data_IF_985173670337
#
_entry.id   IF_985173670337
#
_cell.length_a   1.000
_cell.length_b   1.000
_cell.length_c   1.000
_cell.angle_alpha   90.00
_cell.angle_beta   90.00
_cell.angle_gamma   90.00
#
_symmetry.space_group_name_H-M   'P 1'
#
loop_
_entity.id
_entity.type
_entity.pdbx_description
1 polymer ?
2 water ?
#
# COMPACT_ATOMS: atom_id res chain seq x y z
N UNK A 44 -32.72 43.45 12.45
CA UNK A 44 -32.54 41.99 12.53
C UNK A 44 -33.87 41.23 12.38
N UNK A 45 -33.86 40.13 11.58
CA UNK A 45 -35.06 39.33 11.36
C UNK A 45 -35.11 38.00 12.14
N UNK A 46 -34.09 37.71 12.94
CA UNK A 46 -34.07 36.50 13.78
C UNK A 46 -33.81 36.80 15.25
N UNK A 47 -34.22 35.88 16.14
CA UNK A 47 -34.02 36.04 17.59
C UNK A 47 -32.65 35.46 18.00
N UNK A 48 -32.34 35.48 19.31
CA UNK A 48 -31.10 34.92 19.85
C UNK A 48 -31.20 33.39 19.73
N UNK A 49 -32.32 32.80 20.20
CA UNK A 49 -32.52 31.34 20.16
C UNK A 49 -32.88 30.73 18.79
N UNK A 50 -33.20 31.58 17.79
CA UNK A 50 -33.43 31.17 16.41
C UNK A 50 -32.03 30.85 15.83
N UNK A 51 -31.05 31.74 16.12
CA UNK A 51 -29.64 31.68 15.75
C UNK A 51 -28.94 30.47 16.43
N UNK A 52 -29.33 30.19 17.69
CA UNK A 52 -28.80 29.05 18.46
C UNK A 52 -29.35 27.75 17.84
N UNK A 53 -30.63 27.78 17.37
CA UNK A 53 -31.29 26.64 16.68
C UNK A 53 -30.61 26.35 15.33
N UNK A 54 -30.21 27.42 14.62
CA UNK A 54 -29.54 27.39 13.31
C UNK A 54 -28.03 27.09 13.43
N UNK A 55 -27.50 27.08 14.67
CA UNK A 55 -26.11 26.76 15.02
C UNK A 55 -25.91 25.25 15.12
N UNK A 56 -26.96 24.53 15.58
CA UNK A 56 -27.00 23.07 15.72
C UNK A 56 -27.31 22.45 14.37
N UNK A 57 -28.24 23.06 13.59
CA UNK A 57 -28.63 22.60 12.26
C UNK A 57 -27.46 22.72 11.26
N UNK A 58 -26.72 23.85 11.29
CA UNK A 58 -25.56 24.06 10.42
C UNK A 58 -24.39 23.12 10.77
N UNK A 59 -24.16 22.86 12.08
CA UNK A 59 -23.11 21.97 12.62
C UNK A 59 -23.27 20.51 12.12
N UNK A 60 -24.46 19.91 12.36
CA UNK A 60 -24.83 18.55 12.01
C UNK A 60 -24.95 18.29 10.50
N UNK A 61 -25.06 19.35 9.68
CA UNK A 61 -25.14 19.26 8.22
C UNK A 61 -23.77 18.96 7.67
N UNK A 62 -22.76 19.75 8.09
CA UNK A 62 -21.37 19.60 7.68
C UNK A 62 -20.75 18.35 8.30
N UNK A 63 -20.95 18.14 9.63
CA UNK A 63 -20.43 16.96 10.35
C UNK A 63 -20.98 15.65 9.74
N UNK A 64 -22.22 15.71 9.28
CA UNK A 64 -22.95 14.62 8.63
C UNK A 64 -22.40 14.27 7.27
N UNK A 65 -22.33 15.27 6.34
CA UNK A 65 -21.78 15.08 4.99
C UNK A 65 -20.33 14.58 5.03
N UNK A 66 -19.49 15.13 5.94
CA UNK A 66 -18.08 14.71 6.10
C UNK A 66 -17.97 13.26 6.55
N UNK A 67 -18.67 12.86 7.65
CA UNK A 67 -18.68 11.49 8.17
C UNK A 67 -19.11 10.49 7.08
N UNK A 68 -20.02 10.90 6.17
CA UNK A 68 -20.53 10.09 5.07
C UNK A 68 -19.45 9.78 4.03
N UNK A 69 -18.78 10.83 3.55
CA UNK A 69 -17.72 10.77 2.54
C UNK A 69 -16.51 9.97 3.05
N UNK A 70 -16.14 10.20 4.31
CA UNK A 70 -15.01 9.57 4.97
C UNK A 70 -15.24 8.06 5.14
N UNK A 71 -16.40 7.64 5.68
CA UNK A 71 -16.75 6.24 5.89
C UNK A 71 -16.83 5.45 4.59
N UNK A 72 -17.37 6.05 3.50
CA UNK A 72 -17.43 5.35 2.20
C UNK A 72 -16.03 5.13 1.60
N UNK A 73 -15.14 6.17 1.63
CA UNK A 73 -13.77 6.11 1.12
C UNK A 73 -12.94 5.10 1.92
N UNK A 74 -13.04 5.18 3.28
CA UNK A 74 -12.36 4.29 4.22
C UNK A 74 -12.86 2.84 4.02
N UNK A 75 -14.14 2.70 3.68
CA UNK A 75 -14.76 1.40 3.40
C UNK A 75 -14.21 0.76 2.14
N UNK A 76 -14.17 1.51 1.01
CA UNK A 76 -13.64 1.02 -0.28
C UNK A 76 -12.15 0.63 -0.15
N UNK A 77 -11.36 1.46 0.54
CA UNK A 77 -9.95 1.23 0.75
C UNK A 77 -9.65 -0.01 1.60
N UNK A 78 -10.42 -0.20 2.67
CA UNK A 78 -10.26 -1.34 3.57
C UNK A 78 -10.70 -2.67 2.99
N UNK A 79 -11.82 -2.66 2.26
CA UNK A 79 -12.37 -3.85 1.61
C UNK A 79 -11.46 -4.36 0.51
N UNK A 80 -10.85 -3.44 -0.26
CA UNK A 80 -9.91 -3.71 -1.35
C UNK A 80 -8.54 -4.17 -0.83
N UNK A 81 -8.15 -3.73 0.38
CA UNK A 81 -6.90 -4.16 1.02
C UNK A 81 -6.96 -5.68 1.30
N UNK A 82 -8.10 -6.11 1.86
CA UNK A 82 -8.47 -7.48 2.22
C UNK A 82 -8.57 -8.36 0.97
N UNK A 83 -9.20 -7.86 -0.11
CA UNK A 83 -9.34 -8.55 -1.40
C UNK A 83 -7.94 -8.85 -1.98
N UNK A 84 -7.04 -7.83 -1.97
CA UNK A 84 -5.67 -7.89 -2.45
C UNK A 84 -4.89 -8.92 -1.67
N UNK A 85 -5.00 -8.89 -0.33
CA UNK A 85 -4.32 -9.84 0.57
C UNK A 85 -4.81 -11.28 0.31
N UNK A 86 -6.11 -11.43 0.01
CA UNK A 86 -6.78 -12.69 -0.35
C UNK A 86 -6.27 -13.21 -1.69
N UNK A 87 -6.28 -12.39 -2.76
CA UNK A 87 -5.81 -12.80 -4.08
C UNK A 87 -4.34 -13.24 -4.08
N UNK A 88 -3.53 -12.62 -3.22
CA UNK A 88 -2.12 -12.98 -3.12
C UNK A 88 -1.90 -14.32 -2.39
N UNK A 89 -2.62 -14.56 -1.28
CA UNK A 89 -2.49 -15.81 -0.53
C UNK A 89 -2.94 -16.97 -1.43
N UNK A 90 -4.00 -16.75 -2.24
CA UNK A 90 -4.55 -17.69 -3.22
C UNK A 90 -3.47 -18.06 -4.27
N UNK A 91 -2.81 -17.04 -4.87
CA UNK A 91 -1.73 -17.16 -5.84
C UNK A 91 -0.55 -17.94 -5.23
N UNK A 92 -0.21 -17.65 -3.95
CA UNK A 92 0.88 -18.27 -3.23
C UNK A 92 0.55 -19.72 -2.87
N UNK A 93 -0.75 -20.06 -2.66
CA UNK A 93 -1.16 -21.43 -2.37
C UNK A 93 -1.21 -22.24 -3.66
N UNK A 94 -1.55 -21.59 -4.79
CA UNK A 94 -1.57 -22.16 -6.14
C UNK A 94 -0.13 -22.56 -6.54
N UNK A 95 0.84 -21.68 -6.30
CA UNK A 95 2.26 -21.86 -6.55
C UNK A 95 2.83 -23.04 -5.73
N UNK A 96 2.47 -23.12 -4.44
CA UNK A 96 2.92 -24.21 -3.57
C UNK A 96 2.47 -25.57 -4.13
N UNK A 97 1.16 -25.72 -4.46
CA UNK A 97 0.54 -26.94 -4.98
C UNK A 97 1.18 -27.36 -6.31
N UNK A 98 1.32 -26.41 -7.25
CA UNK A 98 1.93 -26.59 -8.57
C UNK A 98 3.41 -26.93 -8.45
N UNK A 99 4.13 -26.33 -7.47
CA UNK A 99 5.54 -26.58 -7.22
C UNK A 99 5.70 -28.04 -6.79
N UNK A 100 4.87 -28.48 -5.84
CA UNK A 100 4.90 -29.83 -5.29
C UNK A 100 4.56 -30.89 -6.33
N UNK A 101 3.47 -30.67 -7.09
CA UNK A 101 3.00 -31.55 -8.15
C UNK A 101 4.06 -31.69 -9.22
N UNK A 102 4.68 -30.58 -9.66
CA UNK A 102 5.74 -30.62 -10.66
C UNK A 102 6.95 -31.38 -10.13
N UNK A 103 7.33 -31.13 -8.87
CA UNK A 103 8.52 -31.72 -8.27
C UNK A 103 8.44 -33.23 -8.00
N UNK A 104 7.26 -33.77 -7.61
CA UNK A 104 6.95 -35.20 -7.44
C UNK A 104 7.03 -35.88 -8.82
N UNK A 105 6.53 -35.18 -9.85
CA UNK A 105 6.50 -35.70 -11.20
C UNK A 105 7.87 -35.72 -11.87
N UNK A 106 8.62 -34.62 -11.78
CA UNK A 106 9.95 -34.47 -12.39
C UNK A 106 11.10 -35.10 -11.60
N UNK A 107 11.13 -34.88 -10.27
CA UNK A 107 12.24 -35.34 -9.44
C UNK A 107 12.02 -36.62 -8.65
N UNK A 108 10.76 -37.05 -8.56
CA UNK A 108 10.36 -38.29 -7.93
C UNK A 108 10.72 -38.40 -6.47
N UNK A 109 11.27 -39.55 -6.08
CA UNK A 109 11.65 -39.81 -4.69
C UNK A 109 12.82 -38.99 -4.16
N UNK A 110 13.66 -38.41 -5.05
CA UNK A 110 14.77 -37.53 -4.64
C UNK A 110 14.14 -36.29 -4.02
N UNK A 111 13.04 -35.79 -4.65
CA UNK A 111 12.26 -34.68 -4.16
C UNK A 111 11.46 -35.07 -2.90
N UNK A 112 10.66 -36.15 -2.94
CA UNK A 112 9.84 -36.64 -1.82
C UNK A 112 10.60 -36.77 -0.50
N UNK A 113 11.81 -37.35 -0.54
CA UNK A 113 12.71 -37.54 0.62
C UNK A 113 13.08 -36.19 1.27
N UNK A 114 13.27 -35.15 0.43
CA UNK A 114 13.71 -33.80 0.82
C UNK A 114 12.70 -32.71 0.61
N UNK A 115 11.41 -33.07 0.44
CA UNK A 115 10.33 -32.12 0.18
C UNK A 115 10.21 -31.01 1.23
N UNK A 116 10.58 -31.31 2.49
CA UNK A 116 10.57 -30.38 3.62
C UNK A 116 11.39 -29.10 3.35
N UNK A 117 12.50 -29.21 2.62
CA UNK A 117 13.39 -28.11 2.25
C UNK A 117 12.56 -27.12 1.43
N UNK A 118 11.82 -27.63 0.45
CA UNK A 118 10.97 -26.83 -0.41
C UNK A 118 9.70 -26.38 0.31
N UNK A 119 9.11 -27.24 1.15
CA UNK A 119 7.89 -26.88 1.89
C UNK A 119 8.20 -25.81 2.97
N UNK A 120 9.40 -25.87 3.60
CA UNK A 120 9.90 -24.90 4.60
C UNK A 120 10.11 -23.53 3.93
N UNK A 121 10.48 -23.52 2.64
CA UNK A 121 10.66 -22.31 1.88
C UNK A 121 9.31 -21.63 1.70
N UNK A 122 8.27 -22.37 1.26
CA UNK A 122 6.93 -21.80 1.11
C UNK A 122 6.32 -21.26 2.42
N UNK A 123 6.69 -21.84 3.56
CA UNK A 123 6.22 -21.42 4.88
C UNK A 123 6.80 -20.07 5.25
N UNK A 124 8.08 -19.83 4.94
CA UNK A 124 8.78 -18.58 5.20
C UNK A 124 8.18 -17.44 4.41
N UNK A 125 7.82 -17.70 3.13
CA UNK A 125 7.21 -16.76 2.21
C UNK A 125 5.80 -16.46 2.67
N UNK A 126 5.07 -17.49 3.13
CA UNK A 126 3.73 -17.37 3.72
C UNK A 126 3.77 -16.51 5.02
N UNK A 127 4.71 -16.83 5.95
CA UNK A 127 4.88 -16.12 7.21
C UNK A 127 5.26 -14.69 6.98
N UNK A 128 6.23 -14.43 6.07
CA UNK A 128 6.60 -13.08 5.73
C UNK A 128 5.35 -12.28 5.35
N UNK A 129 4.57 -12.75 4.36
CA UNK A 129 3.38 -11.97 3.93
C UNK A 129 2.42 -11.69 5.07
N UNK A 130 2.32 -12.62 6.02
CA UNK A 130 1.47 -12.53 7.22
C UNK A 130 2.05 -11.62 8.32
N UNK A 131 3.33 -11.85 8.72
CA UNK A 131 4.06 -11.19 9.81
C UNK A 131 5.02 -10.08 9.36
N UNK A 132 5.79 -10.34 8.31
CA UNK A 132 6.83 -9.43 7.83
C UNK A 132 8.13 -9.54 8.60
N UNK A 133 8.20 -10.52 9.52
CA UNK A 133 9.34 -10.75 10.43
C UNK A 133 10.53 -11.44 9.79
N UNK A 134 10.27 -12.39 8.88
CA UNK A 134 11.24 -13.17 8.12
C UNK A 134 12.21 -12.26 7.32
N UNK A 135 13.52 -12.60 7.31
CA UNK A 135 14.52 -11.95 6.46
C UNK A 135 14.57 -12.85 5.22
N UNK A 136 13.99 -12.36 4.11
CA UNK A 136 13.88 -13.08 2.85
C UNK A 136 15.19 -13.44 2.17
N UNK A 137 16.20 -12.59 2.26
CA UNK A 137 17.50 -12.84 1.66
C UNK A 137 18.27 -13.95 2.35
N UNK A 138 18.14 -14.04 3.70
CA UNK A 138 18.78 -15.05 4.58
C UNK A 138 18.20 -16.43 4.26
N UNK A 139 16.87 -16.49 4.19
CA UNK A 139 16.05 -17.64 3.86
C UNK A 139 16.47 -18.26 2.49
N UNK A 140 16.57 -17.42 1.43
CA UNK A 140 16.97 -17.82 0.06
C UNK A 140 18.40 -18.31 0.04
N UNK A 141 19.28 -17.62 0.78
CA UNK A 141 20.71 -17.97 0.90
C UNK A 141 20.84 -19.35 1.53
N UNK A 142 20.10 -19.60 2.64
CA UNK A 142 20.11 -20.86 3.36
C UNK A 142 19.55 -22.01 2.54
N UNK A 143 18.43 -21.76 1.79
CA UNK A 143 17.73 -22.72 0.94
C UNK A 143 18.63 -23.31 -0.16
N UNK A 144 19.21 -22.43 -0.98
CA UNK A 144 20.12 -22.76 -2.07
C UNK A 144 21.42 -23.37 -1.53
N UNK A 145 21.81 -23.00 -0.30
CA UNK A 145 22.99 -23.61 0.34
C UNK A 145 22.70 -25.10 0.70
N UNK A 146 21.51 -25.35 1.27
CA UNK A 146 20.98 -26.66 1.67
C UNK A 146 20.76 -27.50 0.41
N UNK A 147 20.18 -26.89 -0.64
CA UNK A 147 19.89 -27.55 -1.91
C UNK A 147 21.17 -28.04 -2.58
N UNK A 148 22.23 -27.23 -2.57
CA UNK A 148 23.55 -27.56 -3.12
C UNK A 148 24.25 -28.72 -2.37
N UNK A 149 24.19 -28.71 -1.03
CA UNK A 149 24.83 -29.73 -0.20
C UNK A 149 24.19 -31.08 -0.40
N UNK A 150 22.83 -31.11 -0.43
CA UNK A 150 22.01 -32.29 -0.68
C UNK A 150 22.33 -32.85 -2.06
N UNK A 151 22.36 -31.97 -3.07
CA UNK A 151 22.61 -32.34 -4.46
C UNK A 151 24.04 -32.78 -4.74
N UNK A 152 25.03 -32.20 -4.03
CA UNK A 152 26.43 -32.60 -4.22
C UNK A 152 26.57 -34.04 -3.72
N UNK A 153 26.07 -34.31 -2.50
CA UNK A 153 26.09 -35.64 -1.87
C UNK A 153 25.39 -36.69 -2.71
N UNK A 154 24.15 -36.42 -3.18
CA UNK A 154 23.35 -37.31 -4.03
C UNK A 154 24.17 -37.78 -5.28
N UNK A 155 24.75 -36.82 -6.03
CA UNK A 155 25.57 -37.08 -7.22
C UNK A 155 26.81 -37.91 -6.89
N UNK A 156 27.51 -37.55 -5.79
CA UNK A 156 28.72 -38.21 -5.36
C UNK A 156 28.49 -39.29 -4.28
N UNK A 157 27.57 -40.21 -4.62
CA UNK A 157 27.18 -41.39 -3.83
C UNK A 157 28.41 -42.27 -3.61
N UNK A 158 29.25 -42.37 -4.66
CA UNK A 158 30.49 -43.13 -4.75
C UNK A 158 31.52 -42.78 -3.65
N UNK A 159 31.59 -41.49 -3.27
CA UNK A 159 32.50 -40.96 -2.25
C UNK A 159 31.80 -40.80 -0.89
N UNK A 160 32.59 -40.69 0.19
CA UNK A 160 32.07 -40.50 1.54
C UNK A 160 32.54 -39.16 2.14
N UNK A 161 31.60 -38.39 2.71
CA UNK A 161 31.85 -37.07 3.27
C UNK A 161 31.28 -36.89 4.66
N UNK A 162 32.16 -36.55 5.60
CA UNK A 162 31.82 -36.26 6.99
C UNK A 162 31.41 -34.80 7.14
N UNK A 163 31.10 -34.36 8.38
CA UNK A 163 30.70 -32.99 8.71
C UNK A 163 31.75 -31.94 8.30
N UNK A 164 33.04 -32.25 8.51
CA UNK A 164 34.17 -31.36 8.18
C UNK A 164 34.30 -31.15 6.68
N UNK A 165 34.05 -32.23 5.88
CA UNK A 165 34.12 -32.11 4.41
C UNK A 165 32.99 -31.23 3.86
N UNK A 166 31.72 -31.52 4.24
CA UNK A 166 30.54 -30.78 3.79
C UNK A 166 30.53 -29.30 4.17
N UNK A 167 31.23 -28.91 5.27
CA UNK A 167 31.37 -27.53 5.71
C UNK A 167 32.25 -26.75 4.72
N UNK A 168 33.29 -27.42 4.17
CA UNK A 168 34.23 -26.87 3.17
C UNK A 168 33.48 -26.61 1.85
N UNK A 169 32.58 -27.55 1.50
CA UNK A 169 31.73 -27.54 0.31
C UNK A 169 30.84 -26.28 0.33
N UNK A 170 30.17 -25.99 1.47
CA UNK A 170 29.30 -24.81 1.67
C UNK A 170 30.08 -23.49 1.69
N UNK A 171 31.29 -23.48 2.30
CA UNK A 171 32.18 -22.32 2.37
C UNK A 171 32.57 -21.84 0.96
N UNK A 172 32.81 -22.79 0.04
CA UNK A 172 33.20 -22.55 -1.36
C UNK A 172 32.00 -22.29 -2.30
N UNK A 173 30.74 -22.57 -1.86
CA UNK A 173 29.54 -22.41 -2.70
C UNK A 173 29.43 -21.13 -3.52
N UNK A 174 29.54 -19.96 -2.87
CA UNK A 174 29.41 -18.68 -3.57
C UNK A 174 30.58 -18.38 -4.53
N UNK A 175 31.74 -19.04 -4.33
CA UNK A 175 32.93 -18.92 -5.18
C UNK A 175 32.77 -19.80 -6.44
N UNK A 176 32.16 -21.00 -6.29
CA UNK A 176 31.96 -21.99 -7.35
C UNK A 176 30.75 -21.76 -8.26
N UNK A 177 29.70 -21.06 -7.75
CA UNK A 177 28.43 -20.77 -8.45
C UNK A 177 27.83 -22.05 -9.05
N UNK A 178 27.25 -22.95 -8.21
CA UNK A 178 26.76 -24.24 -8.71
C UNK A 178 25.50 -24.15 -9.55
N UNK A 179 24.62 -23.22 -9.18
CA UNK A 179 23.35 -22.97 -9.85
C UNK A 179 23.48 -21.71 -10.74
N UNK A 180 24.73 -21.29 -10.95
CA UNK A 180 25.07 -20.13 -11.75
C UNK A 180 24.71 -18.84 -11.05
N UNK A 181 24.04 -17.93 -11.77
CA UNK A 181 23.61 -16.63 -11.21
C UNK A 181 22.15 -16.59 -10.72
N UNK A 182 21.45 -17.75 -10.67
CA UNK A 182 20.08 -17.88 -10.17
C UNK A 182 19.93 -17.47 -8.69
N UNK A 183 20.64 -18.10 -7.71
CA UNK A 183 20.47 -17.69 -6.31
C UNK A 183 20.58 -16.19 -6.06
N UNK A 184 21.55 -15.55 -6.73
CA UNK A 184 21.83 -14.13 -6.58
C UNK A 184 20.69 -13.28 -7.16
N UNK A 185 20.23 -13.60 -8.41
CA UNK A 185 19.16 -12.89 -9.11
C UNK A 185 17.78 -13.15 -8.53
N UNK A 186 17.48 -14.42 -8.18
CA UNK A 186 16.15 -14.82 -7.66
C UNK A 186 15.83 -14.26 -6.29
N UNK A 187 16.81 -14.25 -5.38
CA UNK A 187 16.70 -13.77 -4.01
C UNK A 187 16.40 -12.30 -3.95
N UNK A 188 16.99 -11.50 -4.86
CA UNK A 188 16.77 -10.06 -4.96
C UNK A 188 15.35 -9.82 -5.52
N UNK A 189 14.88 -10.66 -6.51
CA UNK A 189 13.51 -10.58 -7.05
C UNK A 189 12.48 -10.90 -5.97
N UNK A 190 12.68 -11.99 -5.20
CA UNK A 190 11.79 -12.41 -4.11
C UNK A 190 11.68 -11.29 -3.07
N UNK A 191 12.81 -10.77 -2.58
CA UNK A 191 12.86 -9.69 -1.60
C UNK A 191 12.06 -8.48 -2.12
N UNK A 192 12.40 -7.95 -3.30
CA UNK A 192 11.74 -6.76 -3.86
C UNK A 192 10.26 -6.89 -4.10
N UNK A 193 9.82 -8.05 -4.63
CA UNK A 193 8.40 -8.28 -4.91
C UNK A 193 7.58 -8.60 -3.68
N UNK A 194 8.13 -9.36 -2.69
CA UNK A 194 7.44 -9.69 -1.44
C UNK A 194 7.31 -8.48 -0.52
N UNK A 195 8.35 -7.68 -0.42
CA UNK A 195 8.38 -6.44 0.37
C UNK A 195 7.40 -5.44 -0.19
N UNK A 196 7.40 -5.23 -1.51
CA UNK A 196 6.50 -4.29 -2.15
C UNK A 196 5.03 -4.74 -2.14
N UNK A 197 4.77 -6.07 -2.21
CA UNK A 197 3.42 -6.64 -2.17
C UNK A 197 2.78 -6.53 -0.80
N UNK A 198 3.54 -6.84 0.25
CA UNK A 198 3.05 -6.77 1.62
C UNK A 198 2.81 -5.33 2.01
N UNK A 199 3.77 -4.43 1.73
CA UNK A 199 3.64 -2.99 2.02
C UNK A 199 2.46 -2.39 1.29
N UNK A 200 2.19 -2.77 0.03
CA UNK A 200 1.02 -2.26 -0.72
C UNK A 200 -0.32 -2.49 0.05
N UNK A 201 -0.53 -3.72 0.53
CA UNK A 201 -1.70 -4.13 1.29
C UNK A 201 -1.81 -3.50 2.68
N UNK A 202 -0.67 -3.39 3.41
CA UNK A 202 -0.54 -2.77 4.73
C UNK A 202 -0.90 -1.30 4.67
N UNK A 203 -0.28 -0.53 3.75
CA UNK A 203 -0.50 0.91 3.56
C UNK A 203 -1.95 1.26 3.23
N UNK A 204 -2.63 0.38 2.50
CA UNK A 204 -4.04 0.48 2.12
C UNK A 204 -4.93 0.32 3.36
N UNK A 205 -4.55 -0.64 4.26
CA UNK A 205 -5.23 -0.94 5.52
C UNK A 205 -5.11 0.27 6.46
N UNK A 206 -3.87 0.75 6.70
CA UNK A 206 -3.59 1.90 7.56
C UNK A 206 -4.15 3.21 7.00
N UNK A 207 -4.39 3.32 5.67
CA UNK A 207 -4.96 4.55 5.09
C UNK A 207 -6.42 4.58 5.48
N UNK A 208 -7.11 3.44 5.24
CA UNK A 208 -8.51 3.16 5.56
C UNK A 208 -8.76 3.37 7.06
N UNK A 209 -7.82 2.92 7.89
CA UNK A 209 -7.84 3.01 9.34
C UNK A 209 -7.69 4.45 9.80
N UNK A 210 -6.62 5.13 9.35
CA UNK A 210 -6.31 6.51 9.72
C UNK A 210 -7.43 7.49 9.28
N UNK A 211 -8.10 7.21 8.14
CA UNK A 211 -9.24 8.00 7.64
C UNK A 211 -10.39 7.87 8.64
N UNK A 212 -10.59 6.65 9.20
CA UNK A 212 -11.63 6.37 10.20
C UNK A 212 -11.40 7.15 11.51
N UNK A 213 -10.14 7.47 11.87
CA UNK A 213 -9.85 8.24 13.09
C UNK A 213 -10.03 9.77 12.94
N UNK A 214 -10.21 10.25 11.68
CA UNK A 214 -10.42 11.67 11.41
C UNK A 214 -11.87 12.02 11.83
N UNK A 215 -12.80 11.04 11.77
CA UNK A 215 -14.23 11.16 12.12
C UNK A 215 -14.64 12.12 13.28
N UNK A 220 -15.22 22.56 16.82
CA UNK A 220 -14.04 23.38 16.59
C UNK A 220 -14.42 24.89 16.61
N UNK A 221 -15.18 25.30 17.67
CA UNK A 221 -15.73 26.63 18.05
C UNK A 221 -15.80 27.80 17.05
N UNK A 222 -14.67 28.15 16.40
CA UNK A 222 -14.60 29.26 15.43
C UNK A 222 -15.49 29.01 14.20
N UNK A 223 -15.54 27.74 13.75
CA UNK A 223 -16.34 27.23 12.64
C UNK A 223 -17.82 27.48 12.86
N UNK A 224 -18.32 27.28 14.10
CA UNK A 224 -19.72 27.46 14.51
C UNK A 224 -20.22 28.87 14.15
N UNK A 225 -19.43 29.88 14.47
CA UNK A 225 -19.72 31.27 14.19
C UNK A 225 -19.71 31.56 12.69
N UNK A 226 -18.64 31.12 12.00
CA UNK A 226 -18.55 31.36 10.56
C UNK A 226 -19.54 30.51 9.72
N UNK A 227 -19.86 29.27 10.19
CA UNK A 227 -20.79 28.36 9.49
C UNK A 227 -22.26 28.83 9.45
N UNK A 228 -22.81 29.27 10.60
CA UNK A 228 -24.18 29.77 10.68
C UNK A 228 -24.34 31.09 9.94
N UNK A 229 -23.33 31.98 10.07
CA UNK A 229 -23.31 33.31 9.44
C UNK A 229 -23.29 33.16 7.91
N UNK A 230 -22.75 32.05 7.41
CA UNK A 230 -22.69 31.75 5.98
C UNK A 230 -24.00 31.11 5.48
N UNK A 231 -24.52 30.11 6.22
CA UNK A 231 -25.68 29.33 5.81
C UNK A 231 -27.04 29.95 6.10
N UNK A 232 -27.27 30.39 7.35
CA UNK A 232 -28.56 30.86 7.84
C UNK A 232 -28.75 32.36 8.06
N UNK A 233 -27.67 33.17 8.07
CA UNK A 233 -27.77 34.61 8.37
C UNK A 233 -28.05 35.61 7.22
N UNK A 234 -28.23 35.11 6.00
CA UNK A 234 -28.61 35.93 4.86
C UNK A 234 -30.07 36.30 5.04
N UNK A 235 -30.86 35.31 5.48
CA UNK A 235 -32.26 35.35 5.84
C UNK A 235 -32.49 36.30 7.03
N UNK A 236 -31.46 36.43 7.92
CA UNK A 236 -31.45 37.32 9.08
C UNK A 236 -31.63 38.79 8.71
N UNK A 237 -31.21 39.16 7.49
CA UNK A 237 -31.29 40.50 6.94
C UNK A 237 -32.44 40.58 5.90
N UNK A 238 -33.31 39.57 5.91
CA UNK A 238 -34.47 39.46 5.03
C UNK A 238 -34.14 39.24 3.56
N UNK A 239 -33.28 38.25 3.29
CA UNK A 239 -32.80 37.88 1.96
C UNK A 239 -33.05 36.37 1.67
N UNK A 240 -33.32 36.04 0.38
CA UNK A 240 -33.65 34.68 -0.10
C UNK A 240 -32.54 34.12 -0.98
N UNK A 241 -31.52 34.94 -1.23
CA UNK A 241 -30.35 34.61 -2.03
C UNK A 241 -29.46 33.63 -1.33
N UNK A 242 -28.99 32.61 -2.07
CA UNK A 242 -28.11 31.55 -1.62
C UNK A 242 -26.69 32.09 -1.34
N UNK A 243 -25.83 31.41 -0.53
CA UNK A 243 -24.50 31.99 -0.24
C UNK A 243 -23.55 31.95 -1.43
N UNK A 244 -22.65 32.96 -1.56
CA UNK A 244 -21.63 32.99 -2.62
C UNK A 244 -20.74 31.76 -2.44
N UNK A 245 -20.40 31.08 -3.55
CA UNK A 245 -19.61 29.84 -3.53
C UNK A 245 -18.25 29.95 -2.86
N UNK A 246 -17.46 30.99 -3.22
CA UNK A 246 -16.12 31.25 -2.69
C UNK A 246 -16.13 31.63 -1.21
N UNK A 247 -17.27 32.18 -0.74
CA UNK A 247 -17.54 32.48 0.65
C UNK A 247 -17.66 31.15 1.42
N UNK A 248 -18.60 30.29 0.98
CA UNK A 248 -18.91 28.94 1.46
C UNK A 248 -17.65 28.06 1.52
N UNK A 249 -16.79 28.13 0.47
CA UNK A 249 -15.54 27.37 0.34
C UNK A 249 -14.53 27.76 1.42
N UNK A 250 -14.28 29.09 1.60
CA UNK A 250 -13.39 29.68 2.61
C UNK A 250 -13.84 29.33 4.00
N UNK A 251 -15.16 29.37 4.27
CA UNK A 251 -15.75 29.02 5.57
C UNK A 251 -15.47 27.55 5.85
N UNK A 252 -15.84 26.66 4.90
CA UNK A 252 -15.64 25.21 5.06
C UNK A 252 -14.16 24.78 5.16
N UNK A 253 -13.24 25.50 4.47
CA UNK A 253 -11.79 25.27 4.58
C UNK A 253 -11.32 25.58 6.04
N UNK A 254 -11.85 26.65 6.64
CA UNK A 254 -11.55 27.05 8.00
C UNK A 254 -12.07 26.07 9.04
N UNK A 255 -13.26 25.47 8.76
CA UNK A 255 -13.90 24.44 9.61
C UNK A 255 -13.02 23.19 9.63
N UNK A 256 -12.60 22.74 8.45
CA UNK A 256 -11.78 21.55 8.29
C UNK A 256 -10.28 21.90 8.16
N UNK A 257 -9.82 22.99 8.84
CA UNK A 257 -8.41 23.42 8.83
C UNK A 257 -7.53 22.40 9.58
N UNK A 258 -8.19 21.51 10.33
CA UNK A 258 -7.56 20.46 11.10
C UNK A 258 -7.06 19.35 10.18
N UNK A 259 -7.68 19.19 8.99
CA UNK A 259 -7.33 18.17 7.98
C UNK A 259 -6.32 18.74 6.96
N UNK A 260 -5.76 19.94 7.22
CA UNK A 260 -4.82 20.62 6.34
C UNK A 260 -3.43 19.97 6.31
N UNK A 261 -2.90 19.57 7.49
CA UNK A 261 -1.61 18.88 7.60
C UNK A 261 -1.77 17.52 6.93
N UNK A 262 -2.87 16.83 7.29
CA UNK A 262 -3.29 15.51 6.86
C UNK A 262 -3.54 15.37 5.36
N UNK A 263 -4.15 16.40 4.73
CA UNK A 263 -4.47 16.41 3.30
C UNK A 263 -3.23 16.38 2.42
N UNK A 264 -2.23 17.22 2.71
CA UNK A 264 -0.96 17.29 1.98
C UNK A 264 -0.20 15.95 2.07
N UNK A 265 -0.25 15.30 3.26
CA UNK A 265 0.35 13.99 3.49
C UNK A 265 -0.43 12.87 2.75
N UNK A 266 -1.77 12.99 2.62
CA UNK A 266 -2.61 12.04 1.87
C UNK A 266 -2.17 12.04 0.41
N UNK A 267 -1.74 13.22 -0.10
CA UNK A 267 -1.28 13.43 -1.47
C UNK A 267 0.03 12.75 -1.70
N UNK A 268 0.98 12.87 -0.74
CA UNK A 268 2.29 12.18 -0.76
C UNK A 268 2.08 10.70 -0.68
N UNK A 269 1.05 10.27 0.09
CA UNK A 269 0.65 8.90 0.26
C UNK A 269 0.15 8.31 -1.06
N UNK A 270 -0.74 9.04 -1.78
CA UNK A 270 -1.27 8.60 -3.08
C UNK A 270 -0.17 8.53 -4.14
N UNK A 271 0.76 9.47 -4.12
CA UNK A 271 1.93 9.50 -5.00
C UNK A 271 2.89 8.33 -4.76
N UNK A 272 3.08 7.93 -3.48
CA UNK A 272 3.94 6.81 -3.10
C UNK A 272 3.21 5.49 -3.39
N UNK A 273 1.87 5.44 -3.14
CA UNK A 273 1.05 4.26 -3.46
C UNK A 273 1.04 4.02 -4.96
N UNK A 274 1.02 5.10 -5.77
CA UNK A 274 1.06 4.98 -7.23
C UNK A 274 2.40 4.47 -7.77
N UNK A 275 3.51 4.81 -7.11
CA UNK A 275 4.83 4.35 -7.54
C UNK A 275 5.02 2.88 -7.23
N UNK A 276 4.53 2.43 -6.06
CA UNK A 276 4.53 1.03 -5.63
C UNK A 276 3.66 0.16 -6.57
N UNK A 277 2.44 0.62 -6.96
CA UNK A 277 1.56 -0.09 -7.92
C UNK A 277 2.24 -0.24 -9.29
N UNK A 278 2.96 0.81 -9.70
CA UNK A 278 3.73 0.86 -10.92
C UNK A 278 4.83 -0.25 -10.89
N UNK A 279 5.51 -0.41 -9.75
CA UNK A 279 6.53 -1.44 -9.56
C UNK A 279 5.92 -2.81 -9.49
N UNK A 280 4.77 -2.94 -8.85
CA UNK A 280 4.00 -4.19 -8.81
C UNK A 280 3.48 -4.64 -10.18
N UNK A 281 3.18 -3.70 -11.05
CA UNK A 281 2.71 -4.05 -12.40
C UNK A 281 3.88 -4.20 -13.34
N UNK A 282 4.99 -3.53 -13.00
CA UNK A 282 6.24 -3.51 -13.75
C UNK A 282 7.34 -4.41 -13.21
N UNK A 283 8.51 -3.79 -12.92
CA UNK A 283 9.77 -4.42 -12.48
C UNK A 283 9.75 -5.30 -11.22
N UNK A 284 8.81 -5.09 -10.26
CA UNK A 284 8.72 -5.94 -9.07
C UNK A 284 7.51 -6.86 -9.14
N UNK A 285 6.98 -7.14 -10.36
CA UNK A 285 5.78 -7.98 -10.55
C UNK A 285 5.93 -9.30 -9.82
N UNK A 286 5.11 -9.50 -8.74
CA UNK A 286 5.15 -10.73 -7.93
C UNK A 286 4.63 -12.02 -8.63
N UNK A 287 3.71 -11.89 -9.64
CA UNK A 287 3.17 -13.03 -10.40
C UNK A 287 4.27 -13.67 -11.22
N UNK A 288 5.13 -12.85 -11.86
CA UNK A 288 6.29 -13.31 -12.64
C UNK A 288 7.39 -13.97 -11.76
N UNK A 289 7.27 -13.85 -10.41
CA UNK A 289 8.22 -14.42 -9.45
C UNK A 289 7.64 -15.71 -8.86
N UNK A 290 6.43 -15.62 -8.29
CA UNK A 290 5.70 -16.68 -7.59
C UNK A 290 5.09 -17.73 -8.50
N UNK A 291 4.30 -17.33 -9.54
CA UNK A 291 3.68 -18.29 -10.46
C UNK A 291 4.71 -19.27 -11.15
N UNK A 292 5.83 -18.80 -11.77
CA UNK A 292 6.75 -19.76 -12.41
C UNK A 292 7.95 -20.12 -11.52
N UNK A 293 7.77 -20.06 -10.19
CA UNK A 293 8.82 -20.33 -9.21
C UNK A 293 9.38 -21.75 -9.31
N UNK A 294 8.52 -22.72 -9.67
CA UNK A 294 8.91 -24.12 -9.87
C UNK A 294 9.89 -24.29 -11.03
N UNK A 295 9.67 -23.51 -12.15
CA UNK A 295 10.49 -23.45 -13.36
C UNK A 295 11.86 -22.83 -13.05
N UNK A 296 11.89 -21.74 -12.25
CA UNK A 296 13.14 -21.05 -11.87
C UNK A 296 14.02 -21.96 -10.99
N UNK A 297 13.41 -22.75 -10.09
CA UNK A 297 14.15 -23.63 -9.21
C UNK A 297 14.63 -24.91 -9.94
N UNK A 298 13.82 -25.43 -10.90
CA UNK A 298 14.20 -26.60 -11.72
C UNK A 298 15.39 -26.25 -12.64
N UNK A 299 15.39 -25.01 -13.16
CA UNK A 299 16.44 -24.48 -14.04
C UNK A 299 17.76 -24.31 -13.27
N UNK A 300 17.70 -23.96 -11.96
CA UNK A 300 18.89 -23.88 -11.09
C UNK A 300 19.43 -25.33 -10.84
N UNK A 301 18.51 -26.30 -10.66
CA UNK A 301 18.80 -27.71 -10.48
C UNK A 301 19.50 -28.33 -11.73
N UNK A 302 18.96 -28.04 -12.95
CA UNK A 302 19.51 -28.53 -14.23
C UNK A 302 20.89 -27.91 -14.48
N UNK A 303 21.12 -26.65 -14.01
CA UNK A 303 22.39 -25.95 -14.10
C UNK A 303 23.46 -26.70 -13.31
N UNK A 304 23.06 -27.34 -12.18
CA UNK A 304 23.93 -28.16 -11.35
C UNK A 304 24.19 -29.51 -12.05
N UNK A 305 23.12 -30.16 -12.56
CA UNK A 305 23.18 -31.47 -13.24
C UNK A 305 24.07 -31.42 -14.50
N UNK A 306 23.82 -30.44 -15.39
CA UNK A 306 24.56 -30.24 -16.64
C UNK A 306 26.07 -30.02 -16.43
N UNK A 307 26.46 -29.43 -15.29
CA UNK A 307 27.87 -29.17 -14.94
C UNK A 307 28.33 -29.91 -13.68
N UNK A 308 27.57 -30.94 -13.29
CA UNK A 308 27.85 -31.78 -12.13
C UNK A 308 29.26 -32.32 -12.10
N UNK A 309 29.77 -32.73 -13.27
CA UNK A 309 31.12 -33.26 -13.47
C UNK A 309 32.14 -32.15 -13.19
N UNK A 310 31.92 -30.96 -13.77
CA UNK A 310 32.76 -29.75 -13.60
C UNK A 310 32.79 -29.29 -12.13
N UNK A 311 31.61 -29.23 -11.46
CA UNK A 311 31.46 -28.82 -10.07
C UNK A 311 32.31 -29.70 -9.11
N UNK A 312 32.15 -31.03 -9.18
CA UNK A 312 32.87 -32.03 -8.37
C UNK A 312 34.41 -31.87 -8.42
N UNK A 313 34.96 -31.63 -9.64
CA UNK A 313 36.38 -31.39 -9.90
C UNK A 313 36.87 -30.13 -9.17
N UNK A 314 36.09 -29.03 -9.22
CA UNK A 314 36.38 -27.75 -8.57
C UNK A 314 36.30 -27.88 -7.04
N UNK A 315 35.41 -28.75 -6.53
CA UNK A 315 35.24 -29.01 -5.09
C UNK A 315 36.44 -29.81 -4.61
N UNK A 316 36.81 -30.86 -5.36
CA UNK A 316 37.92 -31.78 -5.05
C UNK A 316 39.30 -31.10 -4.92
N UNK A 317 39.53 -30.00 -5.65
CA UNK A 317 40.74 -29.17 -5.58
C UNK A 317 40.74 -28.36 -4.26
N UNK A 318 39.56 -27.87 -3.86
CA UNK A 318 39.34 -27.09 -2.66
C UNK A 318 39.49 -27.84 -1.34
N UNK A 319 38.78 -28.99 -1.20
CA UNK A 319 38.84 -29.80 0.02
C UNK A 319 39.76 -31.01 -0.13
N UNK A 320 39.35 -32.00 -0.94
CA UNK A 320 40.12 -33.22 -1.18
C UNK A 320 39.29 -34.35 -1.77
N UNK A 321 39.46 -35.61 -1.25
CA UNK A 321 38.72 -36.80 -1.70
C UNK A 321 37.22 -36.70 -1.34
N UNK A 398 -4.76 -12.14 -18.29
CA UNK A 398 -4.39 -11.17 -17.25
C UNK A 398 -4.57 -11.74 -15.83
N UNK A 399 -3.46 -11.83 -15.03
CA UNK A 399 -3.57 -12.39 -13.67
C UNK A 399 -4.49 -11.58 -12.76
N UNK A 400 -5.18 -12.26 -11.83
CA UNK A 400 -6.14 -11.64 -10.93
C UNK A 400 -5.52 -10.57 -10.01
N UNK A 401 -4.24 -10.78 -9.58
CA UNK A 401 -3.52 -9.80 -8.76
C UNK A 401 -3.15 -8.57 -9.58
N UNK A 402 -2.84 -8.71 -10.88
CA UNK A 402 -2.58 -7.54 -11.76
C UNK A 402 -3.83 -6.68 -11.94
N UNK A 403 -5.01 -7.34 -12.07
CA UNK A 403 -6.33 -6.70 -12.22
C UNK A 403 -6.68 -5.90 -10.96
N UNK A 404 -6.49 -6.51 -9.75
CA UNK A 404 -6.75 -5.84 -8.47
C UNK A 404 -5.80 -4.65 -8.23
N UNK A 405 -4.51 -4.77 -8.60
CA UNK A 405 -3.55 -3.66 -8.49
C UNK A 405 -3.94 -2.47 -9.37
N UNK A 406 -4.29 -2.72 -10.65
CA UNK A 406 -4.72 -1.72 -11.63
C UNK A 406 -5.97 -0.94 -11.17
N UNK A 407 -6.86 -1.66 -10.47
CA UNK A 407 -8.13 -1.19 -9.93
C UNK A 407 -7.90 -0.26 -8.74
N UNK A 408 -7.20 -0.74 -7.71
CA UNK A 408 -6.86 0.00 -6.49
C UNK A 408 -6.10 1.28 -6.88
N UNK A 409 -5.17 1.13 -7.81
CA UNK A 409 -4.34 2.20 -8.34
C UNK A 409 -5.16 3.38 -8.85
N UNK A 410 -6.24 3.10 -9.55
CA UNK A 410 -7.16 4.07 -10.10
C UNK A 410 -7.95 4.76 -8.98
N UNK A 411 -8.44 3.94 -8.02
CA UNK A 411 -9.22 4.45 -6.88
C UNK A 411 -8.37 5.31 -5.98
N UNK A 412 -7.09 4.94 -5.77
CA UNK A 412 -6.15 5.74 -4.98
C UNK A 412 -5.82 7.06 -5.73
N UNK A 413 -5.72 7.01 -7.08
CA UNK A 413 -5.52 8.21 -7.93
C UNK A 413 -6.74 9.14 -7.77
N UNK A 414 -7.99 8.61 -7.86
CA UNK A 414 -9.23 9.43 -7.72
C UNK A 414 -9.43 9.98 -6.30
N UNK A 415 -8.76 9.40 -5.28
CA UNK A 415 -8.86 9.83 -3.87
C UNK A 415 -7.73 10.77 -3.45
N UNK A 416 -6.73 11.03 -4.34
CA UNK A 416 -5.58 11.89 -4.02
C UNK A 416 -6.00 13.27 -3.45
N UNK A 417 -6.99 13.92 -4.10
CA UNK A 417 -7.49 15.25 -3.71
C UNK A 417 -8.86 15.15 -3.01
N UNK A 418 -9.13 14.01 -2.34
CA UNK A 418 -10.35 13.72 -1.58
C UNK A 418 -10.63 14.78 -0.51
N UNK A 419 -9.59 15.12 0.31
CA UNK A 419 -9.68 16.04 1.44
C UNK A 419 -9.88 17.49 1.01
N UNK A 420 -9.13 17.97 0.01
CA UNK A 420 -9.25 19.33 -0.51
C UNK A 420 -10.58 19.58 -1.25
N UNK A 421 -11.18 18.54 -1.88
CA UNK A 421 -12.48 18.63 -2.58
C UNK A 421 -13.68 18.64 -1.64
N UNK A 422 -13.48 18.36 -0.33
CA UNK A 422 -14.55 18.35 0.66
C UNK A 422 -15.29 19.71 0.70
N UNK A 423 -14.64 20.92 0.92
CA UNK A 423 -15.42 22.18 0.85
C UNK A 423 -16.24 22.36 -0.44
N UNK A 424 -15.66 22.01 -1.60
CA UNK A 424 -16.33 22.10 -2.90
C UNK A 424 -17.51 21.13 -3.02
N UNK A 425 -17.35 19.89 -2.48
CA UNK A 425 -18.40 18.86 -2.44
C UNK A 425 -19.59 19.38 -1.58
N UNK A 426 -19.29 19.88 -0.35
CA UNK A 426 -20.27 20.47 0.59
C UNK A 426 -21.09 21.63 -0.05
N UNK A 427 -20.42 22.60 -0.70
CA UNK A 427 -21.07 23.78 -1.29
C UNK A 427 -21.95 23.54 -2.51
N UNK A 428 -21.65 22.50 -3.29
CA UNK A 428 -22.33 22.12 -4.53
C UNK A 428 -23.63 21.35 -4.30
N UNK A 429 -23.80 20.77 -3.08
CA UNK A 429 -24.94 19.97 -2.68
C UNK A 429 -26.27 20.73 -2.56
N UNK A 430 -27.39 20.05 -2.92
CA UNK A 430 -28.78 20.54 -2.87
C UNK A 430 -29.13 21.17 -1.50
N UNK A 431 -28.42 20.72 -0.47
CA UNK A 431 -28.48 21.15 0.93
C UNK A 431 -28.14 22.66 1.02
N UNK A 432 -26.93 23.08 0.59
CA UNK A 432 -26.47 24.48 0.60
C UNK A 432 -26.84 25.19 -0.71
N UNK A 433 -26.58 24.53 -1.87
CA UNK A 433 -26.88 25.05 -3.22
C UNK A 433 -26.30 26.48 -3.41
N UNK A 434 -25.01 26.66 -3.03
CA UNK A 434 -24.26 27.91 -3.13
C UNK A 434 -24.17 28.40 -4.57
N UNK A 435 -24.23 29.70 -4.74
CA UNK A 435 -24.27 30.39 -6.04
C UNK A 435 -22.95 31.08 -6.37
N UNK A 436 -22.68 31.32 -7.66
CA UNK A 436 -21.45 31.98 -8.07
C UNK A 436 -21.44 33.51 -7.83
N UNK A 437 -20.23 34.02 -7.64
CA UNK A 437 -19.89 35.42 -7.37
C UNK A 437 -20.20 36.34 -8.54
N UNK A 438 -20.02 35.84 -9.79
CA UNK A 438 -20.12 36.51 -11.09
C UNK A 438 -21.21 37.55 -11.30
N UNK A 439 -22.38 37.39 -10.65
CA UNK A 439 -23.54 38.30 -10.80
C UNK A 439 -23.80 39.21 -9.58
N UNK A 440 -23.21 38.86 -8.43
CA UNK A 440 -23.37 39.61 -7.19
C UNK A 440 -24.71 39.41 -6.51
N UNK A 441 -25.43 38.35 -6.90
CA UNK A 441 -26.75 38.02 -6.39
C UNK A 441 -26.68 36.96 -5.29
N UNK A 442 -25.63 37.00 -4.49
CA UNK A 442 -25.51 36.01 -3.43
C UNK A 442 -25.12 36.61 -2.08
N UNK A 443 -25.41 35.87 -0.99
CA UNK A 443 -25.04 36.20 0.37
C UNK A 443 -23.51 36.09 0.52
N UNK A 444 -22.85 37.17 1.01
CA UNK A 444 -21.39 37.27 1.18
C UNK A 444 -20.83 37.48 2.61
N UNK A 445 -21.70 37.48 3.61
CA UNK A 445 -21.29 37.74 4.99
C UNK A 445 -21.64 39.12 5.49
N UNK A 446 -22.00 40.04 4.56
CA UNK A 446 -22.39 41.42 4.85
C UNK A 446 -23.73 41.71 4.19
N UNK A 447 -23.81 41.59 2.85
CA UNK A 447 -25.03 41.84 2.06
C UNK A 447 -25.14 40.94 0.84
N UNK A 448 -26.05 41.30 -0.08
CA UNK A 448 -26.19 40.63 -1.36
C UNK A 448 -25.23 41.38 -2.25
N UNK A 449 -24.02 40.82 -2.41
CA UNK A 449 -22.97 41.44 -3.20
C UNK A 449 -21.92 40.41 -3.52
N UNK A 450 -20.91 40.82 -4.29
CA UNK A 450 -19.78 39.97 -4.67
C UNK A 450 -18.87 39.77 -3.46
N UNK A 451 -18.49 38.52 -3.22
CA UNK A 451 -17.60 38.14 -2.13
C UNK A 451 -16.18 38.58 -2.52
N UNK A 452 -15.65 39.59 -1.81
CA UNK A 452 -14.38 40.27 -2.11
C UNK A 452 -13.09 39.69 -1.54
N UNK A 453 -13.02 38.35 -1.44
CA UNK A 453 -11.84 37.62 -0.97
C UNK A 453 -11.48 36.49 -1.91
N UNK A 454 -10.18 36.32 -2.12
CA UNK A 454 -9.65 35.21 -2.90
C UNK A 454 -9.63 34.00 -1.97
N UNK A 455 -9.73 32.78 -2.52
CA UNK A 455 -9.70 31.54 -1.74
C UNK A 455 -8.28 31.31 -1.18
N UNK A 456 -8.18 31.02 0.13
CA UNK A 456 -6.91 30.80 0.84
C UNK A 456 -6.12 29.57 0.39
N UNK A 457 -4.77 29.64 0.51
CA UNK A 457 -3.84 28.57 0.09
C UNK A 457 -2.73 28.24 1.12
N UNK A 458 -1.63 29.02 1.11
CA UNK A 458 -0.47 28.89 1.98
C UNK A 458 0.28 30.22 2.07
N UNK A 461 -3.78 32.26 5.74
CA UNK A 461 -4.52 33.06 6.71
C UNK A 461 -5.95 33.34 6.22
N UNK A 462 -6.93 32.62 6.79
CA UNK A 462 -8.34 32.73 6.42
C UNK A 462 -8.98 34.08 6.76
N UNK A 463 -9.56 34.80 5.76
CA UNK A 463 -10.21 36.08 6.04
C UNK A 463 -11.59 35.92 6.71
N UNK A 464 -12.11 34.69 6.74
CA UNK A 464 -13.41 34.37 7.32
C UNK A 464 -13.28 33.93 8.76
N UNK A 465 -12.03 33.89 9.27
CA UNK A 465 -11.69 33.46 10.64
C UNK A 465 -10.69 34.37 11.34
N UNK A 478 -5.02 13.64 15.96
CA UNK A 478 -4.68 14.13 14.63
C UNK A 478 -3.18 14.06 14.34
N UNK A 479 -2.33 14.49 15.31
CA UNK A 479 -0.87 14.48 15.21
C UNK A 479 -0.37 13.05 15.06
N UNK A 480 -1.12 12.09 15.65
CA UNK A 480 -0.89 10.64 15.63
C UNK A 480 -1.22 10.10 14.25
N UNK A 481 -2.41 10.45 13.72
CA UNK A 481 -2.92 10.07 12.40
C UNK A 481 -1.94 10.49 11.32
N UNK A 482 -1.41 11.72 11.48
CA UNK A 482 -0.41 12.30 10.61
C UNK A 482 0.87 11.44 10.60
N UNK A 483 1.36 11.04 11.80
CA UNK A 483 2.55 10.21 11.96
C UNK A 483 2.35 8.77 11.45
N UNK A 484 1.14 8.18 11.69
CA UNK A 484 0.79 6.85 11.20
C UNK A 484 0.74 6.83 9.66
N UNK A 485 0.35 7.98 9.05
CA UNK A 485 0.32 8.15 7.61
C UNK A 485 1.73 8.46 7.11
N UNK A 486 2.49 9.32 7.82
CA UNK A 486 3.87 9.63 7.46
C UNK A 486 4.75 8.39 7.46
N UNK A 487 4.54 7.46 8.45
CA UNK A 487 5.33 6.22 8.50
C UNK A 487 5.05 5.25 7.34
N UNK A 488 3.76 5.09 6.96
CA UNK A 488 3.29 4.35 5.79
C UNK A 488 4.00 4.83 4.49
N UNK A 489 4.13 6.18 4.30
CA UNK A 489 4.81 6.85 3.17
C UNK A 489 6.29 6.48 3.16
N UNK A 490 6.91 6.41 4.34
CA UNK A 490 8.32 6.04 4.46
C UNK A 490 8.51 4.57 4.02
N UNK A 491 7.59 3.70 4.45
CA UNK A 491 7.55 2.28 4.10
C UNK A 491 7.27 2.03 2.61
N UNK A 492 6.39 2.85 1.98
CA UNK A 492 6.10 2.78 0.55
C UNK A 492 7.32 3.20 -0.25
N UNK A 493 8.03 4.28 0.20
CA UNK A 493 9.29 4.74 -0.42
C UNK A 493 10.35 3.64 -0.40
N UNK A 494 10.55 2.97 0.76
CA UNK A 494 11.51 1.86 0.90
C UNK A 494 11.17 0.68 0.00
N UNK A 495 9.87 0.38 -0.14
CA UNK A 495 9.34 -0.65 -1.01
C UNK A 495 9.57 -0.28 -2.46
N UNK A 496 9.38 0.99 -2.83
CA UNK A 496 9.61 1.32 -4.24
C UNK A 496 11.07 1.43 -4.60
N UNK A 497 11.92 1.62 -3.59
CA UNK A 497 13.37 1.69 -3.81
C UNK A 497 14.05 0.32 -3.69
N UNK A 498 13.27 -0.72 -3.40
CA UNK A 498 13.78 -2.08 -3.22
C UNK A 498 14.55 -2.25 -1.92
N UNK A 499 14.30 -1.37 -0.92
CA UNK A 499 14.97 -1.37 0.38
C UNK A 499 14.08 -2.10 1.38
N UNK A 500 14.61 -2.30 2.59
CA UNK A 500 13.99 -3.00 3.70
C UNK A 500 12.93 -2.16 4.38
N UNK A 501 11.85 -2.82 4.82
CA UNK A 501 10.73 -2.21 5.53
C UNK A 501 10.64 -2.89 6.90
N UNK A 502 10.70 -2.11 7.99
CA UNK A 502 10.59 -2.63 9.37
C UNK A 502 9.20 -2.25 9.87
N UNK A 503 8.19 -3.08 9.52
CA UNK A 503 6.79 -2.82 9.83
C UNK A 503 6.05 -4.11 10.22
#
# INVERSE_FOLDING_TARGET
DQFSPECSAVTHIFQARGIDAIEIPQKPSNERVLRYCESPSVGTCCTYNMETRMAMQSRQQLEGHTKDQISRMSGILGSKATKFKDIFTALLKESRTQFNSMFIRTYGVIYERNSYVFSDLFKELETYFANGRVDLLEVMDKFFNTLYQKMFTVLNTQYTFDENYMRCVSEHMKELKPFGDVPDKLSVQIKRSFVATRTYGQALTTASEVAKKVLNVRLNADCTGALTKMQHCGACKGYTEKPCTNYCVNVIKGCLHYQHEFDSEWENFAMAMDKVAERLLGSFNIVMVVEPLNIKISEAIMNFQDSGQDITNRVFQGCGRPKLKKRERRAAEPGSQETSSQQSQEQGVGKSGNGGGGGGGNNRRQQQRRKQQQQRRKQQNNRDDNDDDDEESGGGREPILDRIVRDIRQRVKDYKKFWSNLPHSVCSNEDIASSSDVDGMCWNGHTIDRYMHSITTEHGSNPEFTGNPASTKQTAQMASQLSHLKNAIVHLRNAYNGQDVEWSEQ
#
